data_IF_108680924526
#
_entry.id   IF_108680924526
#
_cell.length_a   1.000
_cell.length_b   1.000
_cell.length_c   1.000
_cell.angle_alpha   90.00
_cell.angle_beta   90.00
_cell.angle_gamma   90.00
#
_symmetry.space_group_name_H-M   'P 1'
#
loop_
_entity.id
_entity.type
_entity.pdbx_description
1 polymer ?
#
# COMPACT_ATOMS: atom_id res chain seq x y z
N UNK A 1 -35.43 21.26 60.28
CA UNK A 1 -36.55 20.46 59.75
C UNK A 1 -36.31 20.82 58.21
N UNK A 2 -35.78 20.43 57.32
CA UNK A 2 -36.09 20.34 55.75
C UNK A 2 -35.45 19.19 55.12
N UNK A 3 -36.20 18.05 54.63
CA UNK A 3 -36.26 17.14 54.12
C UNK A 3 -36.57 16.76 52.91
N UNK A 4 -35.01 17.23 51.42
CA UNK A 4 -35.23 17.55 50.54
C UNK A 4 -36.00 15.72 49.53
N UNK A 5 -36.77 15.98 49.03
CA UNK A 5 -37.44 14.82 48.10
C UNK A 5 -36.45 14.51 47.01
N UNK A 6 -35.45 13.69 46.60
CA UNK A 6 -34.83 13.84 45.52
C UNK A 6 -35.63 13.12 44.62
N UNK A 7 -36.34 13.48 43.31
CA UNK A 7 -37.34 12.97 42.52
C UNK A 7 -36.32 11.62 41.82
N UNK A 8 -37.09 10.79 41.72
CA UNK A 8 -36.48 9.67 40.76
C UNK A 8 -36.52 9.68 39.39
N UNK A 9 -37.05 10.58 38.34
CA UNK A 9 -36.62 11.35 37.34
C UNK A 9 -35.01 11.49 37.16
N UNK A 10 -34.59 12.03 37.56
CA UNK A 10 -33.11 12.20 37.74
C UNK A 10 -32.24 11.45 37.38
N UNK A 11 -32.65 10.13 38.01
CA UNK A 11 -31.94 8.83 37.96
C UNK A 11 -32.02 8.13 36.89
N UNK A 12 -33.39 8.50 36.43
CA UNK A 12 -33.10 7.46 35.15
C UNK A 12 -32.61 8.02 33.73
N UNK A 13 -32.96 9.40 34.06
CA UNK A 13 -31.92 10.37 32.74
C UNK A 13 -30.23 9.55 33.11
N UNK A 14 -29.67 9.50 34.03
CA UNK A 14 -28.47 9.52 34.12
C UNK A 14 -27.83 8.04 33.51
N UNK A 15 -28.86 7.02 33.62
CA UNK A 15 -28.74 5.72 33.44
C UNK A 15 -28.51 5.77 32.04
N UNK A 16 -29.70 6.17 31.36
CA UNK A 16 -29.57 6.63 29.73
C UNK A 16 -28.30 7.10 28.88
N UNK A 17 -27.54 8.24 29.56
CA UNK A 17 -26.86 8.48 29.02
C UNK A 17 -25.56 7.97 29.39
N UNK A 18 -25.35 6.79 30.12
CA UNK A 18 -24.33 5.78 30.10
C UNK A 18 -24.41 4.83 29.37
N UNK A 19 -25.16 4.66 28.88
CA UNK A 19 -25.21 3.28 27.48
C UNK A 19 -24.82 3.75 26.17
N UNK A 20 -24.42 4.51 26.07
CA UNK A 20 -23.89 5.35 24.33
C UNK A 20 -22.30 5.81 24.32
N UNK A 21 -21.58 5.11 25.40
CA UNK A 21 -20.21 5.80 25.50
C UNK A 21 -19.65 4.48 24.61
N UNK A 22 -19.98 3.09 24.37
CA UNK A 22 -19.07 2.44 23.94
C UNK A 22 -18.78 2.39 22.85
N UNK A 23 -19.37 2.99 21.60
CA UNK A 23 -19.23 3.06 20.31
C UNK A 23 -17.70 3.44 19.64
N UNK A 24 -17.45 4.38 20.40
CA UNK A 24 -16.72 5.40 19.85
C UNK A 24 -15.54 4.78 20.49
N UNK A 25 -15.11 3.80 20.91
CA UNK A 25 -14.02 2.77 21.50
C UNK A 25 -14.08 1.62 20.74
N UNK A 26 -14.73 1.40 20.07
CA UNK A 26 -14.35 0.31 18.46
C UNK A 26 -13.90 0.39 17.05
N UNK A 27 -14.48 1.68 16.83
CA UNK A 27 -13.66 2.72 15.62
C UNK A 27 -12.60 2.51 15.96
N UNK A 28 -11.94 3.13 16.85
CA UNK A 28 -10.42 3.89 16.93
C UNK A 28 -9.76 2.86 17.17
N UNK A 29 -10.57 1.40 17.84
CA UNK A 29 -9.39 0.22 18.00
C UNK A 29 -9.34 -0.09 16.61
N UNK A 30 -10.31 -0.14 15.62
CA UNK A 30 -10.37 -1.69 14.50
C UNK A 30 -9.33 -0.27 13.13
N UNK A 31 -9.66 1.39 13.52
CA UNK A 31 -8.38 2.45 13.03
C UNK A 31 -7.03 1.92 12.97
N UNK A 32 -6.52 1.31 14.68
CA UNK A 32 -5.23 1.11 14.99
C UNK A 32 -5.08 -0.32 14.23
N UNK A 33 -6.20 -1.54 14.22
CA UNK A 33 -6.06 -2.63 13.49
C UNK A 33 -5.40 -2.58 11.80
N UNK A 34 -6.32 -1.38 11.14
CA UNK A 34 -5.97 -1.31 9.96
C UNK A 34 -4.25 -0.81 9.79
N UNK A 35 -3.94 0.20 10.65
CA UNK A 35 -2.88 0.90 10.38
C UNK A 35 -1.66 -0.17 10.97
N UNK A 36 -1.27 -0.80 12.10
CA UNK A 36 -0.38 -1.71 11.99
C UNK A 36 -0.17 -2.95 11.45
N UNK A 37 -1.60 -3.62 10.94
CA UNK A 37 -1.54 -4.66 9.40
C UNK A 37 -1.03 -3.24 8.48
N UNK A 38 -0.83 -2.05 8.43
CA UNK A 38 -0.65 -1.61 6.68
C UNK A 38 0.91 -1.22 6.89
N UNK A 39 1.11 -0.53 8.14
CA UNK A 39 2.49 -0.74 8.22
C UNK A 39 3.64 -1.76 7.91
N UNK A 40 2.64 -2.93 8.73
CA UNK A 40 3.57 -4.06 8.44
C UNK A 40 3.70 -4.20 7.07
N UNK A 41 2.74 -4.30 5.84
CA UNK A 41 2.50 -4.58 4.77
C UNK A 41 3.79 -3.33 4.06
N UNK A 42 3.33 -2.37 4.29
CA UNK A 42 4.84 -1.54 3.92
C UNK A 42 5.93 -1.88 3.89
N UNK A 43 6.40 -2.29 4.92
CA UNK A 43 7.59 -2.64 5.43
C UNK A 43 7.93 -3.82 4.22
N UNK A 44 7.31 -4.31 3.54
CA UNK A 44 7.75 -5.56 2.39
C UNK A 44 7.77 -4.15 1.04
N UNK A 45 7.41 -3.00 1.21
CA UNK A 45 7.89 -1.94 0.11
C UNK A 45 5.73 -2.01 -0.70
N UNK A 46 5.16 -2.76 -0.31
CA UNK A 46 4.10 -3.09 -1.13
C UNK A 46 3.10 -2.15 -0.49
N UNK A 47 2.30 -1.70 -1.44
CA UNK A 47 0.93 -0.76 -0.66
C UNK A 47 0.01 -1.59 0.04
N UNK A 48 -0.53 -1.33 1.32
CA UNK A 48 -1.66 -2.15 1.61
C UNK A 48 -3.03 -2.21 1.39
N UNK A 49 -3.57 -3.31 1.09
CA UNK A 49 -5.09 -3.25 1.00
C UNK A 49 -5.80 -3.58 2.26
N UNK A 50 -6.24 -2.83 2.64
CA UNK A 50 -7.60 -3.05 3.82
C UNK A 50 -9.02 -2.32 3.90
N UNK A 51 -9.73 -3.36 3.87
CA UNK A 51 -9.91 -4.87 4.57
C UNK A 51 -9.51 -5.62 3.31
N UNK A 52 -8.78 -6.81 3.59
CA UNK A 52 -8.39 -7.66 2.89
C UNK A 52 -9.65 -8.12 1.74
N UNK A 53 -9.55 -8.11 0.48
CA UNK A 53 -9.92 -8.62 -0.67
C UNK A 53 -9.83 -9.32 -1.68
N UNK A 54 -10.55 -10.14 -2.53
CA UNK A 54 -10.43 -11.10 -3.64
C UNK A 54 -10.60 -10.20 -4.74
N UNK A 55 -11.57 -9.05 -4.56
CA UNK A 55 -11.86 -8.78 -5.66
C UNK A 55 -10.63 -7.85 -6.98
N UNK A 56 -9.41 -7.26 -6.36
CA UNK A 56 -8.12 -6.69 -6.71
C UNK A 56 -7.22 -7.55 -7.43
N UNK A 57 -7.23 -6.74 -8.55
CA UNK A 57 -6.07 -7.69 -9.94
C UNK A 57 -5.94 -6.70 -10.56
N UNK A 58 -4.55 -7.19 -11.44
CA UNK A 58 -3.65 -6.24 -12.32
C UNK A 58 -4.42 -6.07 -13.76
N UNK A 59 -4.27 -4.59 -13.92
CA UNK A 59 -5.54 -3.88 -14.57
C UNK A 59 -6.38 -3.10 -14.29
N UNK A 60 -6.73 -3.22 -12.96
CA UNK A 60 -7.56 -2.51 -12.20
C UNK A 60 -7.34 -0.73 -12.15
N UNK A 61 -8.23 0.04 -12.76
CA UNK A 61 -7.93 1.62 -12.86
C UNK A 61 -8.54 2.07 -11.77
N UNK A 62 -8.29 2.97 -10.84
CA UNK A 62 -8.61 3.74 -10.22
C UNK A 62 -8.45 4.88 -9.98
N UNK A 63 -9.74 5.66 -9.99
CA UNK A 63 -9.56 7.59 -10.15
C UNK A 63 -9.43 7.85 -8.63
N UNK A 64 -8.02 8.25 -8.20
CA UNK A 64 -7.98 8.90 -6.73
C UNK A 64 -7.90 10.59 -6.90
N UNK A 65 -9.21 11.44 -6.42
CA UNK A 65 -9.88 12.39 -6.36
C UNK A 65 -8.42 13.10 -5.48
N UNK A 66 -7.90 12.43 -4.07
CA UNK A 66 -7.53 12.93 -3.38
C UNK A 66 -6.19 13.32 -3.63
N UNK A 67 -5.77 14.77 -3.56
CA UNK A 67 -4.25 15.26 -3.81
C UNK A 67 -3.25 15.00 -2.89
N UNK A 68 -2.22 14.90 -3.62
CA UNK A 68 -1.14 13.62 -3.25
C UNK A 68 -0.29 14.03 -2.01
N UNK A 69 -0.39 15.73 -1.56
CA UNK A 69 -0.07 15.84 -0.69
C UNK A 69 -0.79 15.12 0.69
N UNK A 70 -2.13 15.40 0.56
CA UNK A 70 -3.13 14.77 1.59
C UNK A 70 -3.07 13.26 1.45
N UNK A 71 -3.19 12.57 0.05
CA UNK A 71 -2.59 11.20 0.38
C UNK A 71 -1.30 10.56 1.30
N UNK A 72 -0.39 11.65 1.00
CA UNK A 72 0.92 11.19 1.93
C UNK A 72 0.90 11.15 2.94
N UNK A 73 0.09 12.03 3.34
CA UNK A 73 -0.68 12.38 5.29
C UNK A 73 -1.65 11.45 5.72
N UNK A 74 -2.37 10.50 4.62
CA UNK A 74 -3.17 9.52 5.11
C UNK A 74 -2.62 8.39 4.89
N UNK A 75 -1.61 8.07 4.03
CA UNK A 75 -0.69 6.95 3.91
C UNK A 75 0.26 6.54 5.14
N UNK A 76 0.75 8.06 5.75
CA UNK A 76 1.76 8.15 7.31
C UNK A 76 0.95 7.62 8.10
N UNK A 77 -0.39 8.42 8.22
CA UNK A 77 -1.10 8.22 9.39
C UNK A 77 -1.89 7.34 9.67
N UNK A 78 -2.48 6.46 8.72
CA UNK A 78 -3.29 5.56 8.70
C UNK A 78 -2.80 4.61 7.89
N UNK A 79 -1.66 4.28 7.64
CA UNK A 79 -0.78 3.56 7.25
C UNK A 79 -1.49 2.87 5.97
N UNK A 80 -2.81 2.78 5.34
CA UNK A 80 -3.28 2.83 3.59
C UNK A 80 -3.51 3.99 3.24
N UNK A 81 -3.72 3.38 1.82
CA UNK A 81 -4.56 4.53 1.08
C UNK A 81 -6.06 3.68 0.90
N UNK A 82 -6.94 4.42 0.98
CA UNK A 82 -8.74 3.62 0.42
C UNK A 82 -7.96 3.68 -0.71
N UNK A 83 -8.94 2.43 -1.34
CA UNK A 83 -9.38 2.34 -2.63
C UNK A 83 -10.71 2.95 -3.08
N UNK A 84 -10.13 4.01 -3.94
CA UNK A 84 -11.61 4.96 -4.06
C UNK A 84 -11.99 4.25 -5.19
N UNK A 85 -12.99 5.17 -6.17
CA UNK A 85 -13.71 5.02 -7.32
C UNK A 85 -12.86 3.74 -8.22
N UNK A 86 -13.32 2.71 -8.52
CA UNK A 86 -13.15 1.76 -9.42
C UNK A 86 -13.74 2.19 -10.48
N UNK A 87 -12.95 2.25 -11.53
CA UNK A 87 -13.46 2.61 -13.06
C UNK A 87 -13.66 2.10 -13.64
N UNK A 88 -12.28 1.03 -14.36
CA UNK A 88 -12.16 0.17 -15.69
C UNK A 88 -11.62 -0.66 -15.18
N UNK A 89 -11.43 -1.99 -15.67
CA UNK A 89 -10.62 -3.24 -15.40
C UNK A 89 -10.12 -3.40 -17.08
N UNK A 90 -8.70 -3.70 -16.88
CA UNK A 90 -8.24 -3.85 -18.66
C UNK A 90 -8.47 -5.00 -18.71
N UNK A 91 -8.96 -4.99 -19.95
CA UNK A 91 -8.85 -6.95 -20.45
C UNK A 91 -7.59 -7.21 -21.48
N UNK A 92 -7.88 -8.40 -21.73
CA UNK A 92 -6.63 -9.12 -23.21
C UNK A 92 -5.41 -8.58 -22.41
N UNK A 93 -4.77 -8.96 -21.47
CA UNK A 93 -3.50 -8.64 -20.66
C UNK A 93 -2.54 -9.87 -21.05
N UNK A 94 -1.51 -9.57 -21.41
CA UNK A 94 -0.86 -10.48 -22.11
C UNK A 94 0.17 -11.23 -20.56
N UNK A 95 -0.72 -11.95 -20.10
CA UNK A 95 -0.25 -12.72 -18.88
C UNK A 95 0.84 -13.57 -19.44
N UNK A 96 0.84 -14.44 -20.42
CA UNK A 96 1.34 -15.66 -20.81
C UNK A 96 2.90 -15.14 -21.71
N UNK A 97 2.83 -14.04 -22.01
CA UNK A 97 4.06 -13.33 -22.21
C UNK A 97 5.02 -13.00 -21.24
N UNK A 98 4.52 -12.43 -20.71
CA UNK A 98 4.89 -11.62 -19.11
C UNK A 98 5.37 -13.19 -18.09
N UNK A 99 4.50 -14.37 -18.36
CA UNK A 99 5.20 -15.24 -17.55
C UNK A 99 5.94 -16.82 -18.61
N UNK A 100 6.50 -15.68 -19.77
CA UNK A 100 6.89 -16.86 -20.74
C UNK A 100 8.07 -17.56 -19.50
N UNK A 101 8.25 -19.08 -20.18
CA UNK A 101 9.48 -19.57 -19.65
C UNK A 101 9.11 -19.63 -18.19
N UNK A 102 8.23 -19.08 -17.29
CA UNK A 102 8.06 -19.07 -15.75
C UNK A 102 6.69 -19.57 -15.55
N UNK A 103 7.07 -20.61 -14.08
CA UNK A 103 6.17 -21.16 -13.51
C UNK A 103 5.08 -21.74 -14.26
N UNK A 104 5.05 -22.25 -15.16
CA UNK A 104 4.42 -23.61 -16.11
C UNK A 104 3.00 -22.80 -16.66
N UNK A 105 3.25 -21.41 -17.26
CA UNK A 105 2.41 -20.88 -17.26
C UNK A 105 1.94 -20.95 -19.46
N UNK A 106 2.76 -21.33 -19.78
CA UNK A 106 2.63 -21.83 -21.56
C UNK A 106 1.37 -22.98 -21.48
N UNK A 107 0.66 -23.12 -20.90
CA UNK A 107 -0.35 -23.96 -21.09
C UNK A 107 -1.74 -23.85 -20.58
N UNK A 108 -2.06 -22.77 -19.99
CA UNK A 108 -2.90 -22.41 -19.23
C UNK A 108 -3.67 -20.79 -19.72
N UNK A 109 -4.54 -21.07 -20.76
CA UNK A 109 -5.62 -20.25 -21.42
C UNK A 109 -5.92 -18.60 -20.57
N UNK A 110 -6.13 -18.71 -19.57
CA UNK A 110 -6.55 -17.76 -18.47
C UNK A 110 -5.72 -17.65 -16.90
N UNK A 111 -4.64 -17.58 -17.22
CA UNK A 111 -3.99 -16.88 -15.65
C UNK A 111 -4.06 -15.74 -16.04
N UNK A 112 -4.74 -15.25 -15.12
CA UNK A 112 -5.05 -15.30 -13.31
C UNK A 112 -5.92 -15.61 -12.89
N UNK A 113 -7.42 -16.23 -13.64
CA UNK A 113 -8.40 -16.73 -13.45
C UNK A 113 -8.47 -18.06 -12.72
N UNK A 114 -7.63 -18.52 -12.79
CA UNK A 114 -7.03 -19.49 -12.27
C UNK A 114 -6.24 -19.86 -11.17
N UNK A 115 -5.55 -18.57 -11.01
CA UNK A 115 -4.38 -18.86 -9.60
C UNK A 115 -5.55 -17.85 -8.66
N UNK A 116 -6.67 -16.99 -9.01
CA UNK A 116 -7.47 -16.47 -7.86
C UNK A 116 -8.51 -16.91 -7.39
N UNK A 117 -9.38 -17.90 -8.66
CA UNK A 117 -10.80 -19.05 -8.93
C UNK A 117 -10.40 -20.37 -9.01
N UNK A 118 -9.60 -21.11 -8.33
CA UNK A 118 -9.19 -22.02 -8.29
C UNK A 118 -10.32 -23.09 -9.18
N UNK A 119 -10.80 -23.88 -10.01
CA UNK A 119 -11.81 -24.32 -10.05
C UNK A 119 -11.59 -25.48 -9.12
N UNK A 120 -12.30 -26.22 -8.23
CA UNK A 120 -12.62 -27.15 -7.20
C UNK A 120 -11.75 -28.45 -8.09
N UNK A 121 -10.17 -28.16 -7.76
CA UNK A 121 -9.48 -29.80 -8.79
C UNK A 121 -10.40 -30.42 -9.24
N UNK A 122 -10.93 -31.07 -9.62
CA UNK A 122 -12.16 -32.35 -9.80
C UNK A 122 -10.48 -33.38 -9.70
N UNK A 123 -10.09 -33.57 -8.73
CA UNK A 123 -8.53 -35.02 -8.55
C UNK A 123 -7.83 -34.69 -9.58
N UNK A 124 -6.67 -33.73 -10.13
CA UNK A 124 -5.56 -34.10 -10.52
C UNK A 124 -4.76 -33.99 -9.65
N UNK A 125 -4.36 -35.45 -9.67
CA UNK A 125 -3.61 -35.77 -8.54
C UNK A 125 -1.79 -35.63 -9.06
N UNK A 126 -1.83 -34.00 -9.31
CA UNK A 126 -0.43 -33.59 -9.51
C UNK A 126 0.65 -33.31 -8.34
N UNK A 127 1.67 -34.19 -8.23
CA UNK A 127 2.30 -34.00 -6.92
C UNK A 127 3.32 -32.95 -6.47
N UNK A 128 3.23 -32.10 -7.65
CA UNK A 128 4.02 -30.82 -7.98
C UNK A 128 3.34 -30.04 -6.15
N UNK A 129 2.00 -30.12 -5.71
CA UNK A 129 1.98 -28.95 -4.88
C UNK A 129 1.39 -30.01 -3.59
N UNK A 130 2.42 -31.04 -3.33
CA UNK A 130 2.54 -31.57 -1.93
C UNK A 130 3.71 -30.31 -0.95
N UNK A 131 3.34 -29.59 0.14
CA UNK A 131 3.96 -29.19 0.99
C UNK A 131 5.19 -29.60 1.37
N UNK A 132 6.35 -28.87 1.09
CA UNK A 132 7.87 -29.77 1.79
C UNK A 132 7.62 -29.48 3.07
N UNK A 133 7.52 -30.72 3.97
CA UNK A 133 8.37 -30.31 5.05
C UNK A 133 7.25 -30.43 6.47
N UNK A 134 6.52 -30.46 6.07
CA UNK A 134 5.38 -30.42 7.50
C UNK A 134 4.98 -31.84 7.98
N UNK A 135 5.87 -32.54 8.41
CA UNK A 135 5.30 -34.40 8.71
C UNK A 135 4.24 -34.36 10.22
N UNK A 136 3.71 -33.07 10.38
CA UNK A 136 2.43 -32.97 11.47
C UNK A 136 1.15 -33.72 10.95
N UNK A 137 1.08 -34.45 10.30
CA UNK A 137 -0.11 -35.29 10.63
C UNK A 137 -1.55 -35.00 10.29
N UNK A 138 -1.85 -33.85 9.22
CA UNK A 138 -3.07 -33.34 9.52
C UNK A 138 -3.67 -33.50 7.94
N UNK A 139 -4.37 -34.98 8.18
CA UNK A 139 -5.24 -35.34 7.33
C UNK A 139 -7.03 -35.16 6.43
N UNK A 140 -6.25 -33.77 6.23
CA UNK A 140 -7.18 -32.48 5.81
C UNK A 140 -6.83 -32.27 4.39
N UNK A 141 -7.62 -33.21 3.41
CA UNK A 141 -7.55 -33.38 2.40
C UNK A 141 -7.97 -31.68 2.00
N UNK A 142 -7.19 -30.55 2.07
CA UNK A 142 -7.48 -29.31 1.35
C UNK A 142 -6.67 -29.86 -0.23
N UNK A 143 -7.93 -29.87 -0.97
CA UNK A 143 -7.76 -30.03 -2.40
C UNK A 143 -6.69 -29.10 -2.64
N UNK A 144 -5.76 -29.57 -3.35
CA UNK A 144 -4.30 -29.14 -4.43
C UNK A 144 -5.33 -27.81 -5.25
N UNK A 145 -5.22 -26.60 -4.84
CA UNK A 145 -5.49 -25.64 -5.69
C UNK A 145 -4.69 -24.97 -6.42
N UNK A 146 -5.10 -24.79 -7.71
CA UNK A 146 -4.02 -24.40 -8.86
C UNK A 146 -3.15 -23.37 -8.71
N UNK A 147 -3.36 -22.06 -7.55
CA UNK A 147 -2.31 -21.06 -6.59
C UNK A 147 -1.44 -21.79 -6.34
N UNK A 148 -1.22 -22.74 -6.00
CA UNK A 148 0.33 -23.36 -6.00
C UNK A 148 1.52 -23.43 -7.13
N UNK A 149 0.75 -23.01 -8.69
CA UNK A 149 1.39 -22.84 -9.39
C UNK A 149 1.68 -21.41 -10.00
N UNK A 150 1.08 -20.02 -8.89
CA UNK A 150 1.17 -18.81 -8.72
C UNK A 150 2.72 -18.61 -8.84
N UNK A 151 3.85 -17.47 -8.95
CA UNK A 151 4.63 -17.21 -8.22
C UNK A 151 4.57 -17.32 -6.69
N UNK A 152 5.84 -17.50 -5.98
CA UNK A 152 5.62 -17.76 -4.61
C UNK A 152 5.81 -16.01 -3.82
N UNK A 153 5.18 -15.26 -3.34
CA UNK A 153 5.87 -14.40 -2.39
C UNK A 153 6.00 -14.51 -0.66
N UNK A 154 7.06 -13.83 -0.50
CA UNK A 154 7.49 -14.29 1.37
C UNK A 154 7.43 -12.95 1.66
N UNK A 155 6.78 -12.98 2.95
CA UNK A 155 7.01 -11.75 3.98
C UNK A 155 7.41 -12.21 5.25
N UNK A 156 8.41 -10.96 5.34
CA UNK A 156 8.86 -11.12 6.70
C UNK A 156 7.99 -11.81 8.07
N UNK A 157 8.63 -11.99 9.22
CA UNK A 157 7.67 -12.30 10.53
C UNK A 157 7.97 -11.30 11.30
N UNK A 158 6.26 -10.32 11.84
CA UNK A 158 6.75 -9.66 12.43
C UNK A 158 6.27 -9.77 13.76
N UNK A 159 6.96 -9.06 14.92
CA UNK A 159 7.19 -9.05 15.85
C UNK A 159 6.43 -7.94 16.76
N UNK A 160 5.62 -8.50 17.24
CA UNK A 160 4.53 -7.00 18.27
C UNK A 160 4.31 -7.07 20.33
N UNK A 161 4.07 -6.00 20.82
CA UNK A 161 3.31 -6.35 22.07
C UNK A 161 2.04 -5.91 22.58
N UNK A 162 1.00 -6.41 23.29
CA UNK A 162 -0.08 -6.32 23.45
C UNK A 162 0.17 -5.88 25.04
N UNK A 163 -0.73 -5.15 25.69
CA UNK A 163 -1.21 -5.20 26.79
C UNK A 163 -2.23 -4.47 27.30
N UNK A 164 -3.07 -5.36 27.91
CA UNK A 164 -4.48 -5.11 27.79
C UNK A 164 -4.83 -4.07 29.46
N UNK A 165 -5.13 -3.13 29.11
CA UNK A 165 -5.48 -1.93 29.88
C UNK A 165 -4.53 -0.56 29.64
N UNK A 166 -4.00 -0.80 29.03
CA UNK A 166 -2.89 1.04 28.87
C UNK A 166 -2.85 1.01 27.02
N UNK A 167 -4.05 1.08 26.59
CA UNK A 167 -4.22 2.18 24.96
C UNK A 167 -3.45 0.95 23.69
N UNK A 168 -2.39 0.39 23.87
CA UNK A 168 -1.62 -0.40 23.25
C UNK A 168 -2.57 -1.65 22.51
N UNK A 169 -3.65 -1.47 21.70
CA UNK A 169 -3.81 -2.98 21.16
C UNK A 169 -3.40 -2.92 20.21
N UNK A 170 -2.94 -4.15 19.95
CA UNK A 170 -1.96 -4.66 18.65
C UNK A 170 -3.68 -5.33 18.23
N UNK A 171 -3.85 -4.50 16.74
CA UNK A 171 -4.83 -4.73 16.13
C UNK A 171 -4.28 -5.31 15.16
N UNK A 172 -4.68 -7.01 14.37
CA UNK A 172 -4.44 -7.13 13.03
C UNK A 172 -5.93 -7.89 12.82
N UNK A 173 -5.90 -8.03 11.29
CA UNK A 173 -7.36 -8.32 11.15
C UNK A 173 -7.41 -10.12 11.27
N UNK A 174 -6.87 -10.48 12.11
CA UNK A 174 -6.99 -11.67 12.77
C UNK A 174 -7.96 -11.92 13.50
N UNK A 175 -9.17 -12.27 13.76
CA UNK A 175 -9.82 -12.90 14.75
C UNK A 175 -9.56 -12.97 16.00
N UNK A 176 -8.56 -13.98 15.97
CA UNK A 176 -7.75 -15.17 17.02
C UNK A 176 -6.75 -14.47 18.20
N UNK A 177 -6.63 -13.33 17.64
CA UNK A 177 -5.67 -12.22 18.89
C UNK A 177 -6.47 -11.95 20.39
N UNK A 178 -8.03 -11.93 20.53
CA UNK A 178 -8.99 -11.36 21.42
C UNK A 178 -9.07 -12.97 21.84
N UNK A 179 -8.69 -14.02 21.15
CA UNK A 179 -9.22 -15.82 21.84
C UNK A 179 -8.21 -16.05 22.38
N UNK A 180 -6.74 -15.50 22.15
CA UNK A 180 -5.38 -16.13 22.20
C UNK A 180 -5.06 -15.61 23.81
N UNK A 181 -5.50 -14.39 23.54
CA UNK A 181 -5.31 -13.24 25.36
C UNK A 181 -6.02 -13.78 26.53
N UNK A 182 -7.45 -14.20 25.90
CA UNK A 182 -8.54 -14.95 26.83
C UNK A 182 -7.81 -16.58 27.07
N UNK A 183 -7.28 -17.32 26.54
CA UNK A 183 -6.97 -18.58 26.37
C UNK A 183 -5.44 -18.29 27.83
N UNK A 184 -4.81 -17.61 27.32
CA UNK A 184 -3.73 -17.10 28.29
C UNK A 184 -3.51 -17.17 29.60
N UNK A 185 -4.97 -15.96 30.01
CA UNK A 185 -5.10 -15.51 31.12
C UNK A 185 -4.17 -14.02 31.51
N UNK A 186 -3.70 -13.97 30.67
CA UNK A 186 -3.00 -12.10 30.50
C UNK A 186 -3.29 -11.38 30.40
N UNK A 187 -2.86 -10.24 31.07
CA UNK A 187 -2.89 -8.77 30.46
C UNK A 187 -2.19 -8.12 29.82
N UNK A 188 -0.89 -9.21 29.14
CA UNK A 188 -0.02 -8.84 28.45
C UNK A 188 0.58 -9.91 27.55
N UNK A 189 0.98 -9.78 26.16
CA UNK A 189 1.61 -10.83 25.45
C UNK A 189 2.46 -10.41 24.47
N UNK A 190 3.89 -10.75 24.30
CA UNK A 190 4.31 -10.06 23.06
C UNK A 190 4.22 -11.77 21.77
N UNK A 191 4.08 -11.46 20.51
CA UNK A 191 3.19 -11.81 19.72
C UNK A 191 4.26 -11.83 18.41
N UNK A 192 3.85 -12.64 17.39
CA UNK A 192 4.69 -12.37 16.22
C UNK A 192 3.49 -12.77 15.34
N UNK A 193 3.23 -11.90 13.95
CA UNK A 193 2.48 -12.32 12.96
C UNK A 193 3.29 -12.62 11.89
N UNK A 194 2.72 -13.90 10.29
CA UNK A 194 3.51 -14.70 9.61
C UNK A 194 2.03 -15.07 8.43
N UNK A 195 2.50 -13.95 7.51
CA UNK A 195 2.11 -14.19 6.20
C UNK A 195 2.18 -15.08 5.48
N UNK A 196 1.13 -16.49 5.51
CA UNK A 196 1.63 -17.53 5.00
C UNK A 196 1.12 -17.97 3.63
N UNK A 197 1.40 -18.68 2.64
CA UNK A 197 1.22 -19.19 1.69
C UNK A 197 0.90 -17.56 0.55
N UNK A 198 1.78 -17.14 0.45
CA UNK A 198 1.77 -15.85 0.28
C UNK A 198 1.99 -16.29 -1.68
N UNK A 199 1.21 -15.21 -2.34
CA UNK A 199 1.53 -15.61 -4.23
C UNK A 199 1.77 -14.16 -4.38
N UNK A 200 2.15 -13.90 -5.45
CA UNK A 200 2.18 -12.62 -6.45
C UNK A 200 1.89 -12.93 -7.61
N UNK A 201 0.98 -12.29 -8.60
CA UNK A 201 0.94 -11.93 -10.00
C UNK A 201 0.78 -10.76 -10.45
N UNK A 202 1.00 -10.40 -11.71
CA UNK A 202 1.25 -8.82 -12.17
C UNK A 202 1.71 -9.16 -13.59
N UNK A 203 1.61 -7.83 -14.35
CA UNK A 203 1.88 -7.49 -15.90
C UNK A 203 3.25 -6.94 -16.11
N UNK A 204 3.31 -6.26 -17.49
CA UNK A 204 4.02 -5.51 -17.80
C UNK A 204 3.20 -4.13 -17.45
N UNK A 205 4.44 -3.52 -16.90
CA UNK A 205 4.48 -1.99 -17.09
C UNK A 205 4.24 -0.98 -18.22
N UNK A 206 4.57 -1.63 -19.32
CA UNK A 206 4.80 -1.14 -20.84
C UNK A 206 3.59 -1.28 -21.47
N UNK A 207 2.98 -2.57 -21.18
CA UNK A 207 1.93 -3.46 -21.46
C UNK A 207 0.76 -2.22 -21.35
N UNK A 208 0.63 -2.38 -19.23
CA UNK A 208 -0.39 -1.90 -19.39
C UNK A 208 -0.33 -0.23 -19.52
N UNK A 209 0.77 0.43 -19.34
CA UNK A 209 0.58 1.68 -19.93
C UNK A 209 0.11 1.81 -21.30
N UNK A 210 0.24 1.02 -22.27
CA UNK A 210 0.06 1.69 -23.57
C UNK A 210 -1.99 1.14 -23.78
N UNK A 211 -2.14 0.53 -23.10
CA UNK A 211 -3.49 -0.40 -22.81
C UNK A 211 -3.88 0.99 -22.22
N UNK A 212 -3.71 1.56 -20.52
CA UNK A 212 -4.33 2.40 -20.10
C UNK A 212 -4.55 3.91 -21.08
N UNK A 213 -2.91 3.95 -21.96
CA UNK A 213 -3.16 5.52 -22.52
C UNK A 213 -4.28 4.73 -23.93
N UNK A 214 -4.31 3.92 -24.63
CA UNK A 214 -5.46 3.40 -25.42
C UNK A 214 -6.53 3.60 -24.92
N UNK A 215 -6.74 3.06 -23.81
CA UNK A 215 -8.22 3.38 -23.02
C UNK A 215 -8.93 4.65 -23.18
N UNK A 216 -7.66 5.49 -22.35
CA UNK A 216 -8.58 6.82 -21.75
C UNK A 216 -8.19 8.00 -22.87
N UNK A 217 -7.23 7.25 -24.88
CA UNK A 217 -7.95 8.25 -25.95
C UNK A 217 -9.33 7.79 -26.38
N UNK A 218 -9.60 7.12 -25.82
CA UNK A 218 -11.42 6.98 -26.31
C UNK A 218 -12.15 7.90 -25.94
N UNK A 219 -12.87 8.76 -26.94
CA UNK A 219 -13.39 10.40 -27.15
C UNK A 219 -14.68 9.87 -25.60
N UNK A 220 -15.16 9.36 -25.64
CA UNK A 220 -15.79 9.28 -24.30
C UNK A 220 -15.54 8.80 -22.89
N UNK A 221 -14.37 8.26 -22.92
CA UNK A 221 -13.09 8.50 -21.90
C UNK A 221 -12.70 9.76 -21.28
N UNK A 222 -11.89 9.77 -22.41
CA UNK A 222 -11.46 11.58 -21.84
C UNK A 222 -12.53 12.41 -21.89
N UNK A 223 -13.68 12.47 -22.16
CA UNK A 223 -14.96 13.49 -22.22
C UNK A 223 -14.79 13.73 -20.40
N UNK A 224 -15.41 12.04 -19.81
CA UNK A 224 -15.28 11.92 -18.51
C UNK A 224 -14.10 12.19 -17.96
N UNK A 225 -13.04 11.89 -18.20
CA UNK A 225 -11.52 12.57 -17.39
C UNK A 225 -11.83 14.05 -17.38
N UNK A 226 -11.67 14.60 -18.34
CA UNK A 226 -12.06 15.89 -18.39
C UNK A 226 -13.00 16.83 -17.84
N UNK A 227 -14.13 16.24 -17.72
CA UNK A 227 -15.15 16.60 -16.77
C UNK A 227 -15.07 16.49 -15.05
N UNK A 228 -14.59 15.17 -14.92
CA UNK A 228 -13.45 15.02 -13.56
C UNK A 228 -12.68 16.09 -13.02
N UNK A 229 -11.88 16.22 -14.11
CA UNK A 229 -10.94 17.20 -13.79
C UNK A 229 -11.33 18.28 -13.79
N UNK A 230 -12.26 18.97 -14.39
CA UNK A 230 -13.11 20.68 -14.05
C UNK A 230 -13.76 19.85 -13.11
N UNK A 231 -14.56 19.46 -12.43
CA UNK A 231 -15.26 18.97 -11.28
C UNK A 231 -14.41 19.23 -10.18
N UNK A 232 -13.40 18.45 -10.05
CA UNK A 232 -12.98 18.73 -9.18
C UNK A 232 -11.70 19.80 -8.78
N UNK A 233 -11.38 20.59 -9.87
CA UNK A 233 -11.05 21.52 -9.38
C UNK A 233 -9.27 21.87 -9.12
N UNK A 234 -8.69 20.72 -9.06
CA UNK A 234 -7.24 19.83 -8.28
C UNK A 234 -6.96 19.30 -9.24
N UNK A 235 -5.47 18.40 -9.39
CA UNK A 235 -5.15 17.28 -9.77
C UNK A 235 -5.33 16.29 -9.95
N UNK A 236 -6.15 15.73 -9.93
CA UNK A 236 -6.31 14.29 -9.97
C UNK A 236 -5.32 12.70 -10.86
N UNK A 237 -5.80 11.70 -9.78
CA UNK A 237 -4.82 10.65 -10.52
C UNK A 237 -5.78 9.36 -10.90
N UNK A 238 -5.09 8.79 -11.80
CA UNK A 238 -5.66 7.31 -12.58
C UNK A 238 -4.47 6.58 -11.86
N UNK A 239 -5.01 5.29 -10.69
CA UNK A 239 -4.25 4.68 -10.03
C UNK A 239 -4.32 3.35 -10.93
N UNK A 240 -3.36 2.44 -11.34
CA UNK A 240 -3.69 1.42 -12.33
C UNK A 240 -2.66 0.37 -11.09
N UNK A 241 -2.97 -0.76 -11.36
CA UNK A 241 -2.68 -2.04 -10.41
C UNK A 241 -2.14 -2.46 -11.29
N UNK A 242 -0.53 -3.17 -11.31
CA UNK A 242 -0.01 -4.10 -11.89
C UNK A 242 0.26 -5.09 -11.60
N UNK A 243 0.66 -4.87 -10.16
CA UNK A 243 0.97 -6.57 -9.48
C UNK A 243 -0.19 -6.77 -8.31
N UNK A 244 -0.07 -7.47 -7.67
CA UNK A 244 -1.31 -7.74 -6.43
C UNK A 244 -0.15 -8.75 -5.11
N UNK A 245 -0.47 -8.91 -4.67
CA UNK A 245 0.09 -9.63 -3.35
C UNK A 245 -0.98 -10.47 -2.89
N UNK A 246 -1.12 -11.90 -2.53
CA UNK A 246 -2.11 -12.90 -2.18
C UNK A 246 -1.66 -13.42 -0.96
N UNK A 247 -2.48 -14.03 -0.10
CA UNK A 247 -2.00 -14.49 1.30
C UNK A 247 -3.59 -15.76 1.79
N UNK A 248 -2.64 -16.78 1.30
CA UNK A 248 -3.72 -17.99 1.72
C UNK A 248 -3.77 -18.11 3.16
N UNK A 249 -3.00 -17.92 4.20
CA UNK A 249 -3.10 -17.91 5.21
C UNK A 249 -2.34 -16.88 5.83
N UNK A 250 -2.96 -16.21 7.75
CA UNK A 250 -2.25 -15.71 8.65
C UNK A 250 -2.37 -16.36 9.85
N UNK A 251 -0.83 -16.46 10.10
CA UNK A 251 0.09 -17.25 11.71
C UNK A 251 0.20 -16.72 12.50
N UNK A 252 -0.55 -16.32 13.46
CA UNK A 252 -0.10 -15.59 14.58
C UNK A 252 -0.25 -16.40 15.90
N UNK A 253 1.39 -16.32 16.40
CA UNK A 253 1.93 -16.72 17.66
C UNK A 253 1.57 -15.44 18.77
N UNK A 254 1.64 -16.09 19.94
CA UNK A 254 1.68 -14.88 21.41
C UNK A 254 2.39 -16.13 22.37
N UNK A 255 2.69 -15.12 22.82
CA UNK A 255 3.56 -15.58 24.29
C UNK A 255 3.64 -14.67 25.23
N UNK A 256 2.89 -15.05 26.80
CA UNK A 256 2.60 -14.66 27.69
C UNK A 256 3.74 -13.39 28.34
N UNK A 257 4.21 -12.18 28.57
CA UNK A 257 5.26 -11.48 28.56
C UNK A 257 5.44 -11.82 30.30
N UNK A 258 4.76 -12.22 31.31
CA UNK A 258 4.62 -11.86 32.74
C UNK A 258 5.25 -12.94 33.49
N UNK A 259 6.41 -13.53 32.96
CA UNK A 259 7.39 -14.36 33.40
C UNK A 259 8.91 -13.84 33.74
N UNK A 260 9.43 -11.88 33.51
CA UNK A 260 10.01 -11.49 33.99
C UNK A 260 9.62 -11.24 35.46
N UNK A 261 10.01 -12.13 36.50
CA UNK A 261 10.27 -12.30 37.85
C UNK A 261 11.63 -12.22 38.00
N UNK A 262 12.22 -10.92 38.24
CA UNK A 262 13.56 -10.72 38.95
C UNK A 262 14.23 -12.02 38.55
N UNK A 263 15.34 -12.13 37.48
CA UNK A 263 16.49 -12.86 37.17
C UNK A 263 16.87 -11.77 36.64
N UNK A 264 17.81 -10.67 37.04
CA UNK A 264 19.48 -9.55 36.30
C UNK A 264 19.88 -10.49 36.05
N UNK A 265 20.02 -10.72 34.83
CA UNK A 265 21.29 -11.10 34.11
C UNK A 265 21.41 -10.20 32.66
N UNK A 266 22.70 -9.64 32.29
CA UNK A 266 21.91 -8.35 31.25
C UNK A 266 22.52 -9.83 29.21
N UNK A 267 21.77 -8.37 28.69
CA UNK A 267 22.84 -8.54 27.53
C UNK A 267 23.02 -9.57 26.20
N UNK A 268 21.83 -10.43 26.37
CA UNK A 268 21.68 -11.47 25.32
C UNK A 268 20.05 -11.56 24.68
N UNK A 269 19.55 -11.15 23.22
CA UNK A 269 18.59 -11.37 22.59
C UNK A 269 17.79 -12.98 23.16
N UNK A 270 16.79 -12.71 23.60
CA UNK A 270 16.50 -14.13 24.23
C UNK A 270 15.66 -15.05 22.54
N UNK A 271 16.43 -15.96 22.24
CA UNK A 271 15.30 -16.67 21.23
C UNK A 271 14.33 -17.40 22.15
N UNK A 272 13.53 -17.26 21.10
CA UNK A 272 12.15 -18.08 21.94
C UNK A 272 12.28 -19.36 21.74
N UNK A 273 12.39 -20.14 22.66
CA UNK A 273 12.29 -21.76 22.38
C UNK A 273 10.99 -22.11 22.83
N UNK A 274 10.11 -23.27 21.66
CA UNK A 274 9.33 -23.52 22.29
C UNK A 274 9.02 -24.63 22.70
N UNK A 275 8.49 -24.84 23.82
CA UNK A 275 8.85 -26.07 25.08
C UNK A 275 8.09 -27.45 24.00
N UNK A 276 8.91 -28.27 24.77
CA UNK A 276 8.23 -29.54 24.69
C UNK A 276 7.19 -29.98 25.41
N UNK A 277 5.86 -30.70 25.19
CA UNK A 277 5.25 -31.50 25.88
C UNK A 277 5.00 -32.23 26.47
N UNK A 278 5.16 -32.71 27.97
CA UNK A 278 5.28 -34.35 28.41
C UNK A 278 3.65 -35.19 28.01
N UNK A 279 4.00 -36.73 28.19
CA UNK A 279 3.19 -37.73 27.35
C UNK A 279 1.59 -37.48 27.74
N UNK A 280 1.15 -37.46 29.45
CA UNK A 280 -0.14 -37.29 29.55
C UNK A 280 -0.80 -35.88 29.98
N UNK A 281 -0.31 -34.86 29.63
CA UNK A 281 -0.81 -33.66 29.55
C UNK A 281 -1.73 -34.17 28.44
N UNK A 282 -0.83 -34.66 26.92
CA UNK A 282 -1.07 -34.26 25.59
C UNK A 282 -1.99 -34.86 25.42
N UNK A 283 -2.94 -35.96 25.94
CA UNK A 283 -3.84 -36.36 25.74
C UNK A 283 -5.55 -35.73 25.83
N UNK A 284 -4.95 -34.76 27.07
CA UNK A 284 -6.07 -33.84 27.59
C UNK A 284 -6.05 -32.27 26.55
N UNK A 285 -4.82 -31.99 25.99
CA UNK A 285 -4.42 -31.08 24.91
C UNK A 285 -5.29 -31.18 24.10
N UNK A 286 -4.85 -32.67 23.54
CA UNK A 286 -5.24 -32.81 22.13
C UNK A 286 -6.94 -32.10 22.12
N UNK A 287 -8.02 -33.31 23.14
CA UNK A 287 -9.09 -33.07 23.10
C UNK A 287 -9.75 -31.75 23.08
N UNK A 288 -9.31 -30.72 23.79
CA UNK A 288 -9.29 -29.81 24.08
C UNK A 288 -9.06 -28.83 22.95
N UNK A 289 -8.27 -28.48 22.26
CA UNK A 289 -7.55 -28.51 21.16
C UNK A 289 -8.70 -28.52 20.12
N UNK A 290 -9.12 -30.13 19.85
CA UNK A 290 -10.23 -30.73 18.92
C UNK A 290 -11.16 -30.10 18.98
N UNK A 291 -11.84 -29.88 20.65
CA UNK A 291 -13.15 -29.16 20.79
C UNK A 291 -12.99 -27.66 20.83
N UNK A 292 -12.18 -27.41 20.77
CA UNK A 292 -11.81 -25.75 20.48
C UNK A 292 -11.85 -25.31 18.53
N UNK A 293 -11.16 -26.22 17.98
CA UNK A 293 -11.28 -26.23 16.30
C UNK A 293 -12.70 -26.46 16.27
N UNK A 294 -13.30 -27.25 16.68
CA UNK A 294 -14.87 -27.75 16.00
C UNK A 294 -15.96 -26.10 16.00
N UNK A 295 -15.55 -25.81 17.56
CA UNK A 295 -16.14 -24.15 17.70
C UNK A 295 -15.75 -23.52 16.91
N UNK A 296 -14.48 -23.15 16.99
CA UNK A 296 -14.38 -22.13 15.80
C UNK A 296 -14.50 -22.41 14.27
N UNK A 297 -14.58 -23.75 13.53
CA UNK A 297 -14.75 -23.56 12.42
C UNK A 297 -16.22 -23.22 12.30
N UNK A 298 -17.10 -23.01 13.10
CA UNK A 298 -18.69 -23.05 12.86
C UNK A 298 -18.59 -21.19 12.88
N UNK A 299 -17.91 -20.67 13.85
CA UNK A 299 -18.44 -19.41 13.76
C UNK A 299 -18.10 -18.04 13.07
N UNK A 300 -17.07 -18.40 12.22
CA UNK A 300 -16.32 -17.10 11.66
C UNK A 300 -16.58 -16.97 10.31
N UNK A 301 -17.51 -15.66 9.60
CA UNK A 301 -17.40 -15.54 8.32
C UNK A 301 -16.12 -15.17 7.38
N UNK A 302 -15.94 -15.98 6.64
CA UNK A 302 -14.58 -15.95 5.72
C UNK A 302 -13.02 -16.14 5.81
N UNK A 303 -12.99 -17.26 6.89
CA UNK A 303 -12.04 -18.07 7.20
C UNK A 303 -12.50 -19.07 7.79
N UNK A 304 -11.21 -20.27 8.09
CA UNK A 304 -11.06 -21.26 9.03
C UNK A 304 -9.86 -21.02 10.35
N UNK A 305 -10.37 -20.72 11.54
CA UNK A 305 -9.15 -20.33 12.28
C UNK A 305 -8.98 -21.96 13.07
N UNK A 306 -7.99 -22.20 13.24
CA UNK A 306 -7.06 -23.42 14.18
C UNK A 306 -6.40 -23.03 14.42
N UNK A 307 -6.89 -23.60 15.77
CA UNK A 307 -5.55 -23.33 16.68
C UNK A 307 -4.08 -24.59 16.99
N UNK A 308 -3.29 -24.22 16.11
CA UNK A 308 -1.70 -24.59 16.02
C UNK A 308 -1.72 -25.71 17.61
N UNK A 309 -0.97 -24.35 18.45
CA UNK A 309 -0.47 -24.69 19.34
C UNK A 309 -1.15 -23.86 20.76
N UNK A 310 -1.26 -24.40 21.89
CA UNK A 310 -1.24 -23.56 22.98
C UNK A 310 -1.36 -24.27 24.38
N UNK A 311 -1.08 -23.17 24.96
CA UNK A 311 -0.66 -23.46 26.67
C UNK A 311 -0.97 -22.72 27.39
N UNK A 312 -0.90 -22.19 28.62
CA UNK A 312 -1.28 -21.02 29.55
C UNK A 312 0.02 -19.88 29.35
N UNK A 313 0.98 -20.36 28.51
CA UNK A 313 2.17 -19.28 28.32
C UNK A 313 2.03 -18.93 27.15
N UNK A 314 1.45 -19.69 25.92
CA UNK A 314 1.79 -19.21 24.51
C UNK A 314 0.26 -19.69 23.64
N UNK A 315 -0.12 -19.44 22.51
CA UNK A 315 -0.88 -19.45 22.04
C UNK A 315 -0.49 -19.39 20.22
N UNK A 316 -0.49 -20.39 19.44
CA UNK A 316 -0.49 -20.11 17.83
C UNK A 316 -1.81 -20.46 17.62
N UNK A 317 -2.37 -19.20 16.53
CA UNK A 317 -3.39 -19.33 15.94
C UNK A 317 -3.69 -19.59 14.46
N UNK A 318 -3.77 -19.84 13.55
CA UNK A 318 -3.82 -19.82 11.76
C UNK A 318 -5.35 -19.65 11.54
N UNK A 319 -5.09 -19.08 11.09
CA UNK A 319 -6.36 -18.43 9.68
C UNK A 319 -5.94 -18.50 8.06
N UNK A 320 -6.57 -19.50 7.99
CA UNK A 320 -6.73 -19.88 6.65
C UNK A 320 -7.87 -19.46 5.96
N UNK A 321 -7.51 -19.10 4.36
CA UNK A 321 -8.81 -18.23 3.40
C UNK A 321 -9.43 -19.50 2.64
N UNK A 322 -10.23 -19.76 2.03
CA UNK A 322 -10.73 -20.86 1.35
C UNK A 322 -10.30 -20.19 -0.06
N UNK A 323 -10.33 -18.57 -0.14
CA UNK A 323 -9.72 -18.35 -1.37
C UNK A 323 -8.80 -17.42 -1.27
N UNK A 324 -7.14 -16.78 -1.82
CA UNK A 324 -6.46 -16.18 -1.02
C UNK A 324 -6.91 -15.11 -1.16
N UNK A 325 -6.67 -13.99 -0.21
CA UNK A 325 -6.72 -12.63 -0.10
C UNK A 325 -5.84 -11.55 -0.67
N UNK A 326 -6.21 -10.16 -1.39
CA UNK A 326 -5.28 -9.51 -1.47
C UNK A 326 -4.57 -8.68 -0.56
N UNK A 327 -3.56 -8.82 0.03
CA UNK A 327 -2.83 -8.41 1.38
C UNK A 327 -2.34 -7.25 0.47
N UNK A 328 -1.54 -6.69 -0.35
CA UNK A 328 -1.34 -5.20 -0.87
C UNK A 328 -0.61 -5.45 -1.99
N UNK A 329 -0.82 -4.18 -3.30
CA UNK A 329 -0.36 -4.07 -4.87
C UNK A 329 0.87 -3.30 -5.14
N UNK A 330 1.19 -3.52 -6.28
CA UNK A 330 2.07 -2.34 -6.51
C UNK A 330 1.46 -1.89 -7.82
N UNK A 331 1.54 -0.52 -8.28
CA UNK A 331 0.79 0.28 -9.17
C UNK A 331 1.51 1.61 -9.33
N UNK A 332 1.12 2.30 -10.30
CA UNK A 332 1.18 3.76 -10.49
C UNK A 332 0.26 4.68 -11.21
N UNK A 333 0.69 5.62 -10.57
CA UNK A 333 -0.21 7.05 -11.06
C UNK A 333 -0.53 7.47 -12.37
N UNK A 334 -1.27 8.10 -13.16
CA UNK A 334 -1.62 9.01 -14.16
C UNK A 334 -1.92 10.63 -14.21
N UNK A 335 -1.39 11.31 -14.12
CA UNK A 335 -1.98 12.55 -13.65
C UNK A 335 -3.10 12.92 -14.86
N UNK A 336 -4.10 13.06 -14.82
CA UNK A 336 -4.79 13.66 -15.94
C UNK A 336 -4.64 15.12 -16.07
N UNK A 337 -4.80 15.10 -16.97
CA UNK A 337 -4.36 16.67 -17.76
C UNK A 337 -6.13 17.57 -17.85
N UNK A 338 -5.86 18.72 -17.61
CA UNK A 338 -7.18 19.94 -17.86
C UNK A 338 -7.85 19.47 -19.48
N UNK A 339 -7.52 18.78 -19.90
CA UNK A 339 -7.94 17.86 -21.64
C UNK A 339 -8.31 16.88 -21.72
N UNK A 340 -8.77 16.31 -20.28
CA UNK A 340 -8.54 14.64 -19.99
C UNK A 340 -7.40 13.86 -20.34
N UNK A 341 -6.37 14.35 -21.63
CA UNK A 341 -5.14 13.77 -21.64
C UNK A 341 -4.45 13.29 -20.21
N UNK A 342 -3.79 12.01 -20.46
CA UNK A 342 -2.93 11.60 -19.26
C UNK A 342 -1.71 11.95 -19.26
N UNK A 343 -0.94 12.01 -18.08
CA UNK A 343 0.49 12.66 -18.09
C UNK A 343 1.56 11.05 -18.50
N UNK A 344 2.56 11.38 -17.98
CA UNK A 344 3.67 10.20 -17.64
C UNK A 344 3.34 9.76 -16.75
N UNK A 345 3.73 8.28 -16.82
CA UNK A 345 3.55 7.26 -15.29
C UNK A 345 4.38 7.52 -14.60
N UNK A 346 3.75 7.41 -13.04
CA UNK A 346 4.50 7.65 -11.47
C UNK A 346 4.49 6.63 -10.95
N UNK A 347 5.53 5.53 -10.18
CA UNK A 347 5.50 4.69 -9.37
C UNK A 347 4.59 5.21 -8.04
N UNK A 348 3.32 4.86 -7.82
CA UNK A 348 2.26 5.33 -6.50
C UNK A 348 3.27 5.04 -5.27
N UNK A 349 3.87 4.45 -5.18
CA UNK A 349 4.72 4.72 -4.01
C UNK A 349 5.90 5.46 -3.80
N UNK A 350 6.16 5.98 -4.99
CA UNK A 350 7.14 7.24 -5.05
C UNK A 350 6.59 8.60 -4.67
N UNK A 351 5.54 8.46 -5.19
CA UNK A 351 4.26 9.74 -5.37
C UNK A 351 4.14 9.98 -3.89
N UNK A 352 3.93 8.61 -2.80
CA UNK A 352 3.35 8.49 -1.09
C UNK A 352 4.65 9.09 -0.77
N UNK A 353 6.23 8.53 -1.01
CA UNK A 353 6.83 8.84 -0.17
C UNK A 353 7.30 10.18 -0.34
N UNK A 354 6.71 11.23 -0.83
CA UNK A 354 7.06 12.40 -1.55
C UNK A 354 8.46 12.82 -1.92
N UNK A 355 8.67 11.99 -2.80
CA UNK A 355 10.06 11.78 -3.70
C UNK A 355 9.53 12.62 -5.04
N UNK A 356 9.77 13.74 -5.05
CA UNK A 356 9.90 14.92 -5.88
C UNK A 356 10.16 14.21 -6.78
N UNK A 357 9.89 14.51 -8.41
CA UNK A 357 9.41 14.11 -9.07
C UNK A 357 10.92 14.71 -9.68
N UNK A 358 11.68 14.27 -10.02
CA UNK A 358 13.27 14.97 -10.78
C UNK A 358 12.84 16.22 -11.38
N UNK A 359 12.11 16.30 -12.78
CA UNK A 359 11.37 16.88 -13.45
C UNK A 359 10.85 17.90 -12.56
N UNK A 360 10.03 18.01 -11.50
CA UNK A 360 9.10 18.86 -10.89
C UNK A 360 9.75 19.72 -10.00
N UNK A 361 10.62 19.03 -9.53
CA UNK A 361 11.96 19.68 -8.77
C UNK A 361 12.48 20.70 -9.29
N UNK A 362 13.07 20.15 -10.78
CA UNK A 362 13.98 21.09 -11.57
C UNK A 362 12.48 22.07 -11.64
N UNK A 363 11.73 22.08 -12.28
CA UNK A 363 10.58 23.01 -12.56
C UNK A 363 10.35 23.59 -11.05
N UNK A 364 9.94 23.44 -10.65
CA UNK A 364 10.07 24.38 -9.21
C UNK A 364 11.17 25.10 -9.03
N UNK A 365 12.52 24.96 -9.38
CA UNK A 365 14.00 25.30 -9.07
C UNK A 365 13.96 26.72 -10.27
N UNK A 366 13.53 26.24 -11.44
CA UNK A 366 13.43 27.34 -12.17
C UNK A 366 12.19 28.56 -12.53
N UNK A 367 10.95 28.12 -11.75
CA UNK A 367 10.33 28.78 -11.24
C UNK A 367 10.74 29.96 -9.77
N UNK A 368 11.33 29.34 -9.37
CA UNK A 368 11.66 29.99 -7.87
C UNK A 368 13.17 31.15 -8.44
N UNK A 369 14.02 30.56 -9.11
CA UNK A 369 15.20 31.28 -9.87
C UNK A 369 14.82 32.31 -10.86
N UNK A 370 13.66 32.37 -11.52
CA UNK A 370 12.92 33.46 -12.42
C UNK A 370 12.55 34.11 -12.19
N UNK A 371 11.68 33.66 -10.91
CA UNK A 371 10.63 34.77 -9.76
C UNK A 371 11.85 36.02 -9.29
N UNK A 372 13.21 35.21 -8.72
CA UNK A 372 14.24 35.74 -8.24
C UNK A 372 14.76 36.99 -9.13
N UNK A 373 14.94 36.38 -10.15
CA UNK A 373 15.66 37.00 -11.02
C UNK A 373 14.24 38.54 -11.73
N UNK A 374 13.31 37.86 -11.48
CA UNK A 374 12.10 39.26 -12.73
C UNK A 374 12.27 40.32 -10.66
N UNK A 375 12.55 40.00 -9.86
CA UNK A 375 12.29 40.86 -8.98
C UNK A 375 13.98 42.39 -8.78
N UNK A 376 14.59 41.79 -10.03
CA UNK A 376 15.61 42.84 -10.31
C UNK A 376 15.57 43.36 -11.52
N UNK A 377 15.84 44.62 -11.11
CA UNK A 377 15.53 46.12 -12.23
C UNK A 377 16.15 45.57 -13.49
N UNK A 378 15.28 46.17 -14.64
CA UNK A 378 15.09 45.78 -16.33
C UNK A 378 16.40 45.43 -16.94
N UNK A 379 17.15 46.48 -16.61
CA UNK A 379 19.09 46.73 -17.34
C UNK A 379 19.42 44.85 -16.29
N UNK A 380 19.37 44.98 -14.85
CA UNK A 380 20.12 43.45 -14.72
C UNK A 380 19.66 42.40 -15.02
N UNK A 381 18.24 42.62 -14.60
CA UNK A 381 17.48 41.50 -15.56
C UNK A 381 18.01 40.89 -16.92
N UNK A 382 18.11 42.35 -17.94
CA UNK A 382 18.19 41.65 -19.31
C UNK A 382 19.81 40.97 -19.46
N UNK A 383 20.88 41.73 -18.23
CA UNK A 383 22.18 41.00 -18.55
C UNK A 383 21.70 39.66 -18.25
N UNK A 384 21.39 39.47 -16.88
CA UNK A 384 21.21 38.07 -16.56
C UNK A 384 21.25 36.84 -17.43
N UNK A 385 19.81 37.28 -17.94
CA UNK A 385 19.07 36.15 -19.78
C UNK A 385 20.13 36.44 -20.71
N UNK A 386 20.92 37.47 -21.14
CA UNK A 386 21.69 37.16 -21.90
C UNK A 386 22.73 36.72 -21.86
N UNK A 387 23.54 36.42 -20.52
CA UNK A 387 24.41 35.56 -20.12
C UNK A 387 24.38 34.46 -19.78
N UNK A 388 22.93 34.16 -19.57
CA UNK A 388 22.79 32.69 -19.16
C UNK A 388 22.62 32.32 -20.77
N UNK A 389 21.49 32.83 -21.26
CA UNK A 389 21.70 32.61 -22.79
C UNK A 389 23.05 31.98 -23.40
N UNK A 390 24.39 33.44 -23.38
CA UNK A 390 25.35 33.08 -24.34
C UNK A 390 26.08 31.54 -23.79
N UNK A 391 26.15 30.90 -22.07
CA UNK A 391 26.31 30.07 -21.08
C UNK A 391 26.14 28.91 -21.94
N UNK A 392 24.82 28.71 -22.54
CA UNK A 392 23.64 27.98 -23.11
C UNK A 392 24.14 27.43 -24.54
N UNK A 393 25.04 27.77 -24.94
CA UNK A 393 25.87 28.06 -26.55
C UNK A 393 24.73 28.45 -27.51
N UNK A 394 25.51 28.95 -29.15
CA UNK A 394 25.01 29.86 -29.52
C UNK A 394 24.10 29.71 -30.75
N UNK A 395 23.41 28.12 -30.53
CA UNK A 395 22.21 28.14 -30.56
C UNK A 395 21.10 28.87 -30.29
N UNK A 396 21.04 28.19 -28.85
CA UNK A 396 19.71 28.97 -27.83
C UNK A 396 20.49 30.06 -27.60
N UNK A 397 21.90 30.76 -27.98
CA UNK A 397 21.61 32.12 -27.76
C UNK A 397 21.14 32.97 -29.10
N UNK A 398 20.97 32.64 -30.22
CA UNK A 398 20.56 32.91 -31.80
C UNK A 398 19.10 32.86 -31.63
N UNK A 399 17.91 31.83 -30.81
CA UNK A 399 16.78 32.07 -30.52
C UNK A 399 16.68 33.10 -29.57
N UNK A 400 17.14 32.95 -28.21
CA UNK A 400 16.43 34.00 -27.48
C UNK A 400 17.06 35.60 -27.84
N UNK A 401 17.66 35.76 -28.76
CA UNK A 401 18.18 37.52 -29.74
C UNK A 401 17.03 37.41 -30.35
N UNK A 402 16.67 36.38 -31.48
CA UNK A 402 15.68 36.26 -31.97
C UNK A 402 14.13 36.71 -31.44
N UNK A 403 13.97 36.39 -29.89
CA UNK A 403 12.79 36.71 -29.72
C UNK A 403 12.78 38.06 -28.61
N UNK A 404 14.12 38.28 -28.52
CA UNK A 404 14.51 39.07 -27.48
C UNK A 404 14.10 40.91 -28.93
N UNK A 405 13.80 41.20 -29.86
CA UNK A 405 13.58 41.62 -30.95
C UNK A 405 11.70 41.96 -30.70
N UNK A 406 11.38 40.91 -30.89
CA UNK A 406 9.68 40.83 -30.35
C UNK A 406 9.06 40.61 -28.68
N UNK A 407 9.64 40.30 -27.89
CA UNK A 407 9.32 40.59 -27.00
C UNK A 407 10.07 41.67 -25.82
N UNK A 408 8.98 42.66 -25.21
CA UNK A 408 9.98 43.47 -24.45
C UNK A 408 10.54 43.38 -22.85
N UNK A 409 9.82 42.12 -22.49
CA UNK A 409 10.55 41.40 -21.29
C UNK A 409 11.56 40.31 -21.59
N UNK A 410 12.79 40.50 -21.17
CA UNK A 410 13.86 39.57 -21.76
C UNK A 410 13.60 38.01 -21.18
N UNK A 411 12.75 37.96 -20.13
CA UNK A 411 12.59 36.38 -19.76
C UNK A 411 11.35 35.76 -20.46
N UNK A 412 10.70 36.93 -20.71
CA UNK A 412 9.88 36.44 -22.08
C UNK A 412 10.40 35.49 -22.86
N UNK A 413 11.33 36.38 -23.78
CA UNK A 413 12.16 35.94 -24.88
C UNK A 413 12.74 34.58 -24.27
N UNK A 414 13.50 34.77 -23.56
CA UNK A 414 14.38 33.56 -22.98
C UNK A 414 13.37 32.31 -22.60
N UNK A 415 12.11 32.15 -22.22
CA UNK A 415 10.72 31.41 -22.23
C UNK A 415 10.40 31.00 -23.41
N UNK A 416 10.47 31.75 -24.64
CA UNK A 416 10.17 30.97 -25.70
C UNK A 416 11.43 30.33 -26.43
N UNK A 417 12.67 31.02 -26.20
CA UNK A 417 13.74 30.40 -26.85
C UNK A 417 13.91 28.91 -25.76
N UNK A 418 13.72 28.75 -25.03
CA UNK A 418 13.44 27.33 -24.39
C UNK A 418 12.37 26.43 -24.98
N UNK A 419 11.25 26.90 -25.30
CA UNK A 419 10.12 26.16 -25.93
C UNK A 419 10.44 25.67 -27.38
N UNK A 420 11.15 26.55 -28.19
CA UNK A 420 11.76 26.05 -29.48
C UNK A 420 12.91 25.16 -29.40
N UNK A 421 13.89 25.24 -28.18
CA UNK A 421 15.09 24.72 -28.01
C UNK A 421 14.81 23.50 -27.42
N UNK A 422 13.81 23.07 -26.88
CA UNK A 422 13.29 21.58 -26.10
C UNK A 422 12.48 20.67 -27.05
N UNK A 423 12.29 20.92 -28.44
CA UNK A 423 11.79 20.31 -29.62
C UNK A 423 12.97 19.39 -29.91
N UNK A 424 12.81 18.18 -29.44
CA UNK A 424 13.39 16.91 -29.95
C UNK A 424 14.88 16.74 -29.08
N UNK A 425 14.88 17.14 -27.70
CA UNK A 425 15.97 17.32 -26.58
C UNK A 425 15.41 16.85 -25.46
N UNK A 426 16.24 16.17 -24.97
CA UNK A 426 15.45 15.65 -23.22
C UNK A 426 15.32 17.15 -22.80
N UNK A 427 14.53 17.05 -22.20
CA UNK A 427 13.94 18.66 -21.53
C UNK A 427 14.39 18.48 -19.96
N UNK A 428 14.89 17.36 -19.35
CA UNK A 428 15.32 17.73 -18.38
C UNK A 428 16.53 18.13 -17.94
N UNK A 429 17.41 17.32 -19.20
CA UNK A 429 18.73 18.14 -19.27
C UNK A 429 19.17 19.26 -19.77
N UNK A 430 17.89 19.88 -20.62
CA UNK A 430 18.17 21.50 -20.66
C UNK A 430 17.94 22.51 -19.74
N UNK A 431 16.26 21.93 -18.96
CA UNK A 431 16.15 22.52 -17.99
C UNK A 431 17.14 22.62 -17.00
N UNK A 432 18.28 21.11 -16.69
CA UNK A 432 19.15 21.45 -15.73
C UNK A 432 20.42 22.41 -15.89
N UNK A 433 20.27 22.52 -17.14
CA UNK A 433 21.91 23.40 -17.76
C UNK A 433 21.04 24.66 -17.76
N UNK A 434 19.68 25.06 -17.99
CA UNK A 434 19.26 26.30 -17.49
C UNK A 434 18.84 27.04 -16.66
N UNK A 435 19.39 26.03 -15.55
CA UNK A 435 18.71 26.27 -13.96
C UNK A 435 20.32 26.94 -13.38
N UNK A 436 21.33 26.05 -13.54
CA UNK A 436 22.72 26.25 -13.64
C UNK A 436 23.07 27.41 -14.13
N UNK A 437 22.67 27.77 -15.69
CA UNK A 437 23.28 28.48 -16.13
C UNK A 437 22.55 29.86 -15.47
N UNK A 438 21.52 30.05 -15.07
CA UNK A 438 20.50 31.39 -14.10
C UNK A 438 21.30 31.80 -12.97
N UNK A 439 21.78 30.24 -12.52
CA UNK A 439 22.27 30.70 -10.79
C UNK A 439 23.73 31.06 -10.83
N UNK A 440 24.54 30.80 -11.58
CA UNK A 440 25.92 31.19 -12.09
C UNK A 440 25.69 33.03 -12.21
N UNK A 441 24.89 33.06 -13.36
CA UNK A 441 24.79 34.15 -13.68
C UNK A 441 24.53 35.17 -12.88
N UNK A 442 23.43 34.86 -12.18
CA UNK A 442 22.54 35.42 -10.77
C UNK A 442 23.65 35.85 -9.97
N UNK A 443 24.13 34.66 -9.58
CA UNK A 443 25.54 35.21 -8.12
C UNK A 443 26.42 36.01 -8.64
N UNK A 444 27.12 35.80 -9.53
CA UNK A 444 27.96 36.61 -10.78
C UNK A 444 27.49 38.25 -10.51
N UNK A 445 26.32 38.41 -10.65
CA UNK A 445 25.67 39.78 -10.85
C UNK A 445 25.01 40.23 -9.47
N UNK A 446 24.92 39.33 -8.70
CA UNK A 446 25.08 39.97 -6.76
C UNK A 446 26.48 40.35 -6.42
#
# INVERSE_FOLDING_TARGET
MNKGRFTTEALVSLVALLTFTGCASMEKQMQTVAKDWSMLIRASQVIPVYPLTEDLQPGDIFLVETPIQKQTQQYKEEGFLPLDQHLARLHGLDYGGFYEESYGVDKLPNTPHHWQFPETARARKSDACKPRGDSLGSTLDIEKTDWCLAPRAAFPSYAFEVKKGVGAKLALPVQGVPIGLSFMRTDSAAGAVTIADAYTYGVSLAELQDKVLGWAKQEKNREMLQQIQEIAGHEIYLRVINRVYLTGRVVVSMTNTRTSGAEAKGGAEKTVAIPEASTDAAKGYETMRQKLNEGLEKTLPGGALKVLQGSHRSVTLSETFPRPLVVGYLGFDFSVQKDGSLGAPIATRSGLLGIKRPFEQIREDYVAIRAEIDRLDDPTKADIYEKAAKSLGDEFFGLYEGYKKEEKNPGNAFARAKIRHSVGKSQDELLRRIIKALKNVAQEVK
#
